data_IF_903228472581
#
_entry.id   IF_903228472581
#
_cell.length_a   1.000
_cell.length_b   1.000
_cell.length_c   1.000
_cell.angle_alpha   90.00
_cell.angle_beta   90.00
_cell.angle_gamma   90.00
#
_symmetry.space_group_name_H-M   'P 1'
#
loop_
_entity.id
_entity.type
_entity.pdbx_description
1 polymer ?
#
# COMPACT_ATOMS: atom_id res chain seq x y z
N UNK A 1 53.80 -15.64 -30.68
CA UNK A 1 52.57 -14.89 -31.13
C UNK A 1 51.31 -15.10 -29.94
N UNK A 2 51.14 -14.12 -29.38
CA UNK A 2 50.15 -13.11 -29.63
C UNK A 2 48.66 -13.11 -30.02
N UNK A 3 47.61 -13.45 -29.33
CA UNK A 3 47.39 -11.85 -28.26
C UNK A 3 45.59 -11.91 -28.11
N UNK A 4 45.47 -11.49 -26.66
CA UNK A 4 44.42 -10.77 -26.31
C UNK A 4 42.89 -11.22 -26.77
N UNK A 5 42.23 -11.08 -25.41
CA UNK A 5 41.49 -10.01 -24.83
C UNK A 5 40.48 -9.54 -24.94
N UNK A 6 39.42 -9.27 -24.44
CA UNK A 6 39.09 -8.57 -23.00
C UNK A 6 38.06 -8.65 -22.37
N UNK A 7 37.47 -8.81 -20.90
CA UNK A 7 37.14 -7.75 -20.11
C UNK A 7 37.18 -7.70 -18.63
N UNK A 8 37.71 -6.68 -18.25
CA UNK A 8 38.10 -6.60 -16.97
C UNK A 8 36.76 -5.80 -16.27
N UNK A 9 36.42 -5.54 -14.88
CA UNK A 9 37.33 -5.03 -13.78
C UNK A 9 36.31 -4.99 -12.30
N UNK A 10 36.22 -5.31 -11.36
CA UNK A 10 36.91 -4.80 -10.43
C UNK A 10 36.83 -5.33 -9.22
N UNK A 11 38.26 -5.33 -8.39
CA UNK A 11 38.65 -5.93 -7.38
C UNK A 11 39.26 -5.43 -6.69
N UNK A 12 38.71 -5.04 -5.28
CA UNK A 12 39.69 -4.29 -3.82
C UNK A 12 39.79 -5.54 -2.98
N UNK A 13 40.02 -6.43 -2.94
CA UNK A 13 40.65 -7.42 -1.58
C UNK A 13 41.78 -6.79 -0.92
N UNK A 14 41.76 -6.13 0.07
CA UNK A 14 42.29 -5.62 1.14
C UNK A 14 42.69 -6.93 2.02
N UNK A 15 43.91 -7.32 2.23
CA UNK A 15 44.70 -8.90 2.66
C UNK A 15 45.83 -7.89 3.60
N UNK A 16 45.27 -8.38 5.43
CA UNK A 16 47.01 -8.42 5.55
C UNK A 16 46.57 -9.34 7.35
N UNK A 17 46.97 -10.25 6.96
CA UNK A 17 46.89 -11.40 8.00
C UNK A 17 48.07 -11.26 9.17
N UNK A 18 47.76 -11.29 10.47
CA UNK A 18 49.02 -11.44 11.62
C UNK A 18 48.31 -12.71 12.36
N UNK A 19 49.38 -13.76 13.03
CA UNK A 19 49.32 -15.41 13.32
C UNK A 19 48.76 -15.19 14.63
N UNK A 20 48.10 -16.69 14.90
CA UNK A 20 47.85 -17.43 15.57
C UNK A 20 47.51 -16.92 17.15
N UNK A 21 47.00 -17.63 18.39
CA UNK A 21 46.30 -19.07 18.02
C UNK A 21 45.17 -18.99 19.32
N UNK A 22 44.32 -19.58 18.58
CA UNK A 22 42.96 -20.53 18.97
C UNK A 22 41.56 -20.91 18.26
N UNK A 23 42.67 -22.02 17.39
CA UNK A 23 41.81 -22.24 16.75
C UNK A 23 40.57 -24.26 17.15
N UNK A 24 40.31 -23.79 18.48
CA UNK A 24 39.75 -24.85 18.95
C UNK A 24 38.20 -24.40 19.67
N UNK A 25 37.80 -23.43 20.04
CA UNK A 25 36.33 -22.84 20.24
C UNK A 25 35.23 -22.56 19.54
N UNK A 26 35.56 -21.80 18.48
CA UNK A 26 34.65 -21.69 17.49
C UNK A 26 33.56 -22.98 17.23
N UNK A 27 34.50 -23.88 16.23
CA UNK A 27 34.12 -25.11 15.26
C UNK A 27 33.25 -26.03 15.95
N UNK A 28 34.03 -26.25 17.54
CA UNK A 28 32.68 -27.37 18.18
C UNK A 28 32.07 -26.62 18.95
N UNK A 29 31.64 -25.38 19.36
CA UNK A 29 30.49 -24.26 20.00
C UNK A 29 29.72 -24.54 18.91
N UNK A 30 29.81 -24.75 17.49
CA UNK A 30 28.73 -24.56 16.41
C UNK A 30 27.65 -25.54 16.46
N UNK A 31 28.29 -26.60 16.99
CA UNK A 31 27.73 -27.96 17.39
C UNK A 31 26.69 -27.93 18.50
N UNK A 32 26.51 -26.81 19.46
CA UNK A 32 25.71 -26.91 20.22
C UNK A 32 24.98 -25.69 20.43
N UNK A 33 24.79 -25.05 19.34
CA UNK A 33 23.98 -23.68 19.00
C UNK A 33 22.63 -23.52 18.63
N UNK A 34 21.73 -22.67 19.22
CA UNK A 34 20.29 -22.68 18.82
C UNK A 34 20.09 -21.48 18.28
N UNK A 35 18.77 -21.23 17.10
CA UNK A 35 17.96 -20.02 17.12
C UNK A 35 16.87 -19.79 18.07
N UNK A 36 17.07 -18.38 18.98
CA UNK A 36 16.06 -17.88 19.40
C UNK A 36 15.33 -17.50 18.84
N UNK A 37 13.99 -17.65 18.81
CA UNK A 37 12.73 -17.42 17.78
C UNK A 37 12.38 -15.83 18.69
N UNK A 38 12.47 -15.29 20.04
CA UNK A 38 12.23 -14.14 20.75
C UNK A 38 12.12 -13.17 19.80
N UNK A 39 10.62 -12.57 19.41
CA UNK A 39 10.61 -11.54 18.79
C UNK A 39 10.82 -11.21 17.38
N UNK A 40 11.45 -12.54 16.53
CA UNK A 40 11.78 -12.43 15.14
C UNK A 40 10.21 -12.17 14.60
N UNK A 41 10.53 -11.78 13.73
CA UNK A 41 9.08 -11.76 12.04
C UNK A 41 9.50 -13.17 11.99
N UNK A 42 8.34 -13.72 11.56
CA UNK A 42 7.94 -14.93 11.14
C UNK A 42 8.92 -15.53 9.74
N UNK A 43 9.30 -14.64 9.27
CA UNK A 43 10.01 -14.94 7.61
C UNK A 43 11.60 -14.73 7.49
N UNK A 44 11.78 -14.39 8.81
CA UNK A 44 12.79 -14.46 8.57
C UNK A 44 14.08 -15.74 8.92
N UNK A 45 15.00 -16.08 8.12
CA UNK A 45 15.44 -17.71 7.55
C UNK A 45 16.85 -17.17 7.90
N UNK A 46 17.30 -18.31 8.84
CA UNK A 46 18.73 -18.49 8.97
C UNK A 46 19.06 -19.44 8.64
N UNK A 47 20.46 -19.14 7.60
CA UNK A 47 21.26 -21.06 7.47
C UNK A 47 22.61 -20.41 7.91
N UNK A 48 23.27 -21.42 7.99
CA UNK A 48 24.69 -21.27 8.46
C UNK A 48 25.80 -22.58 7.94
N UNK A 49 26.63 -22.47 7.41
CA UNK A 49 27.75 -23.19 6.38
C UNK A 49 28.87 -23.36 8.04
N UNK A 50 29.91 -24.14 7.62
CA UNK A 50 31.07 -23.92 8.49
C UNK A 50 31.49 -22.95 8.49
N UNK A 51 31.85 -21.46 7.77
CA UNK A 51 32.60 -20.18 7.43
C UNK A 51 31.43 -19.21 8.33
N UNK A 52 30.03 -19.22 7.68
CA UNK A 52 29.18 -17.94 7.27
C UNK A 52 28.24 -18.95 8.19
N UNK A 53 27.12 -17.22 8.31
CA UNK A 53 25.68 -16.84 8.88
C UNK A 53 24.98 -16.18 8.46
N UNK A 54 24.17 -16.35 7.54
CA UNK A 54 23.36 -16.04 6.42
C UNK A 54 21.96 -15.88 7.15
N UNK A 55 21.55 -14.76 7.33
CA UNK A 55 20.11 -14.23 8.05
C UNK A 55 19.26 -13.56 6.60
N UNK A 56 18.45 -14.03 6.32
CA UNK A 56 17.39 -13.41 4.94
C UNK A 56 16.56 -12.83 6.46
N UNK A 57 16.50 -10.98 5.84
CA UNK A 57 15.56 -10.61 6.21
C UNK A 57 14.81 -9.70 5.65
N UNK A 58 14.01 -9.93 4.83
CA UNK A 58 13.08 -9.16 3.64
C UNK A 58 12.33 -8.16 3.86
N UNK A 59 12.75 -7.08 3.35
CA UNK A 59 11.92 -5.60 3.48
C UNK A 59 12.51 -4.94 4.16
N UNK A 60 13.66 -5.07 5.08
CA UNK A 60 14.73 -4.14 5.68
C UNK A 60 15.78 -3.29 4.95
N UNK A 61 16.18 -2.05 5.24
CA UNK A 61 16.69 -1.87 4.99
C UNK A 61 18.20 -1.65 5.35
N UNK A 62 20.10 -1.59 5.24
CA UNK A 62 20.66 -1.26 6.25
C UNK A 62 20.74 -0.23 7.34
N UNK A 63 20.01 0.87 6.75
CA UNK A 63 19.35 2.07 8.36
C UNK A 63 18.40 1.19 9.27
N UNK A 64 17.74 0.70 9.12
CA UNK A 64 17.15 -0.46 10.01
C UNK A 64 17.00 -1.38 10.54
N UNK A 65 18.54 -1.92 10.93
CA UNK A 65 19.20 -2.78 12.07
C UNK A 65 20.71 -2.04 12.03
N UNK A 66 20.92 -2.74 13.60
CA UNK A 66 22.40 -3.32 13.94
C UNK A 66 22.14 -4.16 14.31
N UNK A 67 23.51 -5.11 14.05
CA UNK A 67 24.23 -6.13 14.59
C UNK A 67 25.00 -6.07 15.76
N UNK A 68 24.48 -6.66 16.94
CA UNK A 68 25.42 -6.24 18.28
C UNK A 68 25.90 -7.52 18.63
N UNK A 69 26.83 -7.24 19.63
CA UNK A 69 27.41 -8.87 20.36
C UNK A 69 27.53 -8.72 21.91
N UNK A 70 26.84 -9.73 22.70
CA UNK A 70 27.30 -10.08 23.77
C UNK A 70 27.55 -10.88 24.22
N UNK A 71 28.71 -11.32 25.26
CA UNK A 71 29.47 -12.53 25.61
C UNK A 71 29.28 -13.79 24.45
N UNK A 72 28.33 -14.54 24.75
CA UNK A 72 28.16 -15.44 23.60
C UNK A 72 26.89 -15.63 22.84
N UNK A 73 26.41 -14.21 22.66
CA UNK A 73 24.69 -14.21 22.01
C UNK A 73 25.64 -13.34 20.41
N UNK A 74 24.65 -13.77 19.24
CA UNK A 74 24.25 -12.42 18.46
C UNK A 74 23.43 -12.03 18.32
N UNK A 75 23.20 -10.44 18.46
CA UNK A 75 21.57 -9.73 18.77
C UNK A 75 21.78 -9.12 16.92
N UNK A 76 19.98 -9.22 16.38
CA UNK A 76 19.57 -8.23 15.55
C UNK A 76 18.81 -7.56 15.82
N UNK A 77 19.57 -5.86 16.57
CA UNK A 77 18.31 -4.74 16.72
C UNK A 77 17.86 -4.16 15.88
N UNK A 78 16.28 -4.37 15.37
CA UNK A 78 15.24 -3.31 14.20
C UNK A 78 14.66 -2.15 14.96
N UNK A 79 14.74 -1.36 13.87
CA UNK A 79 14.08 0.03 14.28
C UNK A 79 12.73 -0.40 14.26
N UNK A 80 11.89 0.11 15.83
CA UNK A 80 10.51 -0.10 15.59
C UNK A 80 10.15 1.71 16.18
N UNK A 81 9.52 1.95 15.41
CA UNK A 81 8.59 3.32 15.42
C UNK A 81 7.36 2.88 16.17
N UNK A 82 7.48 2.92 17.41
CA UNK A 82 6.34 2.95 18.92
C UNK A 82 5.33 4.00 18.45
N UNK A 83 4.04 4.06 18.79
CA UNK A 83 3.32 5.40 18.38
C UNK A 83 3.15 6.38 19.46
N UNK A 84 3.20 7.44 19.24
CA UNK A 84 3.68 8.81 19.81
C UNK A 84 3.10 9.18 21.28
N UNK A 85 3.45 10.26 21.74
CA UNK A 85 3.11 10.39 22.84
C UNK A 85 3.21 12.06 22.51
N UNK A 86 2.22 13.00 23.05
CA UNK A 86 2.17 14.60 22.55
C UNK A 86 3.01 15.43 23.37
N UNK A 87 3.84 15.53 23.06
CA UNK A 87 4.92 16.71 23.80
C UNK A 87 4.49 18.04 23.00
N UNK A 88 4.50 19.13 23.50
CA UNK A 88 4.63 20.43 23.00
C UNK A 88 3.63 20.81 21.78
N UNK A 89 2.19 20.13 21.56
CA UNK A 89 1.84 19.84 20.59
C UNK A 89 2.27 19.59 19.09
N UNK A 90 3.16 18.59 19.75
CA UNK A 90 4.18 17.90 17.83
C UNK A 90 4.25 16.60 18.31
N UNK A 91 3.69 16.14 16.98
CA UNK A 91 4.04 14.31 17.17
C UNK A 91 5.57 13.78 17.29
N UNK A 92 6.14 13.59 18.20
CA UNK A 92 7.34 12.95 18.39
C UNK A 92 7.47 11.72 17.89
N UNK A 93 7.82 10.70 16.96
CA UNK A 93 7.65 9.30 16.56
C UNK A 93 9.51 9.43 17.85
N UNK A 94 9.00 8.54 18.84
CA UNK A 94 10.30 7.99 19.52
C UNK A 94 10.28 6.29 18.76
N UNK A 95 11.57 6.43 18.19
CA UNK A 95 12.35 5.28 18.05
C UNK A 95 13.34 4.31 18.46
N UNK A 96 12.81 3.23 18.89
CA UNK A 96 13.74 2.49 19.84
C UNK A 96 13.74 1.43 18.53
N UNK A 97 15.31 0.71 19.48
CA UNK A 97 15.89 -0.26 18.57
C UNK A 97 15.20 -1.96 19.93
N UNK A 98 14.62 -2.73 19.14
CA UNK A 98 14.55 -4.14 19.66
C UNK A 98 15.16 -4.98 19.59
N UNK A 99 16.03 -5.65 20.19
CA UNK A 99 16.68 -6.67 19.80
C UNK A 99 16.00 -8.06 19.93
N UNK A 100 16.39 -8.83 19.25
CA UNK A 100 15.91 -9.92 19.00
C UNK A 100 17.45 -11.34 19.01
N UNK A 101 17.52 -11.83 20.13
CA UNK A 101 19.01 -13.04 19.95
C UNK A 101 18.53 -13.64 18.72
N UNK A 102 19.78 -13.48 17.56
CA UNK A 102 19.57 -14.52 16.78
C UNK A 102 20.37 -16.04 16.50
N UNK A 103 21.58 -15.20 17.62
CA UNK A 103 22.27 -16.70 18.04
C UNK A 103 22.75 -16.81 19.44
N UNK A 104 22.58 -18.19 19.81
CA UNK A 104 23.45 -18.08 21.53
C UNK A 104 24.63 -19.42 21.16
N UNK A 105 25.31 -18.83 21.45
CA UNK A 105 26.73 -20.07 21.32
C UNK A 105 26.62 -20.18 22.99
N UNK A 106 26.91 -21.59 23.35
CA UNK A 106 27.91 -22.32 24.80
C UNK A 106 28.90 -22.96 24.10
N UNK A 107 29.93 -22.20 24.87
CA UNK A 107 31.56 -22.70 24.55
C UNK A 107 31.79 -23.16 25.98
N UNK A 108 32.79 -24.43 25.86
CA UNK A 108 33.65 -25.00 26.47
C UNK A 108 33.93 -23.76 27.66
N UNK A 109 34.90 -23.99 28.50
CA UNK A 109 35.16 -23.80 29.90
C UNK A 109 35.12 -21.98 29.18
N UNK A 110 33.86 -21.67 29.57
CA UNK A 110 33.32 -19.95 29.78
C UNK A 110 33.84 -18.92 28.37
N UNK A 111 34.56 -19.52 27.48
CA UNK A 111 34.95 -18.32 26.60
C UNK A 111 33.78 -17.46 25.61
N UNK A 112 34.53 -16.43 24.99
CA UNK A 112 33.73 -15.61 24.49
C UNK A 112 33.64 -15.59 22.67
N UNK A 113 32.96 -15.26 22.30
CA UNK A 113 33.47 -14.84 20.57
C UNK A 113 34.18 -13.34 20.68
N UNK A 114 35.33 -13.94 19.60
CA UNK A 114 36.13 -12.73 19.83
C UNK A 114 35.40 -11.51 18.63
N UNK A 115 35.58 -10.21 18.41
CA UNK A 115 35.78 -9.25 17.51
C UNK A 115 36.02 -10.30 16.06
N UNK A 116 36.70 -10.80 15.36
CA UNK A 116 36.80 -11.26 14.21
C UNK A 116 35.85 -12.26 14.27
N UNK A 117 35.20 -13.32 15.08
CA UNK A 117 34.37 -13.91 14.98
C UNK A 117 33.20 -13.84 14.48
N UNK A 118 33.10 -12.11 14.90
CA UNK A 118 31.77 -11.42 14.36
C UNK A 118 31.80 -10.67 13.36
N UNK A 119 33.15 -10.46 12.88
CA UNK A 119 33.52 -9.77 11.50
C UNK A 119 33.02 -10.81 10.08
N UNK A 120 33.14 -12.42 10.54
CA UNK A 120 32.85 -13.33 9.65
C UNK A 120 31.07 -13.11 9.75
N UNK A 121 30.27 -13.10 10.76
CA UNK A 121 28.83 -12.88 10.34
C UNK A 121 28.64 -12.48 9.00
N UNK A 122 28.08 -12.51 8.08
CA UNK A 122 27.61 -11.59 6.67
C UNK A 122 26.28 -11.64 7.05
N UNK A 123 25.82 -10.51 7.16
CA UNK A 123 24.40 -10.46 6.58
C UNK A 123 23.96 -9.84 5.62
N UNK A 124 23.35 -11.11 4.60
CA UNK A 124 22.63 -10.39 3.25
C UNK A 124 21.63 -9.86 3.25
N UNK A 125 21.30 -8.42 3.10
CA UNK A 125 19.96 -8.11 2.16
C UNK A 125 19.55 -8.87 1.16
N UNK A 126 19.16 -9.97 1.35
CA UNK A 126 18.16 -10.39 0.25
C UNK A 126 17.50 -9.01 -0.69
N UNK A 127 16.97 -8.35 -1.42
CA UNK A 127 15.83 -7.88 -2.08
C UNK A 127 14.57 -8.71 -1.98
N UNK A 128 13.62 -8.10 -1.44
CA UNK A 128 12.40 -9.55 -1.02
C UNK A 128 12.45 -9.83 -2.51
N UNK A 129 12.83 -11.11 -2.68
CA UNK A 129 13.08 -11.76 -3.82
C UNK A 129 13.06 -13.22 -3.19
N UNK A 130 12.07 -13.93 -4.17
CA UNK A 130 12.05 -15.46 -4.19
C UNK A 130 10.34 -15.80 -4.56
N UNK A 131 9.28 -15.19 -4.13
CA UNK A 131 7.73 -15.96 -4.51
C UNK A 131 7.13 -15.76 -5.24
N UNK A 132 7.13 -14.03 -5.40
CA UNK A 132 5.92 -13.07 -5.73
C UNK A 132 6.06 -12.17 -7.60
N UNK A 133 7.27 -12.85 -7.90
CA UNK A 133 7.67 -12.25 -8.94
C UNK A 133 7.34 -12.76 -10.16
N UNK A 134 6.85 -14.12 -9.48
CA UNK A 134 6.00 -14.83 -11.03
C UNK A 134 4.77 -14.85 -10.55
N UNK A 135 3.99 -14.15 -10.02
CA UNK A 135 2.37 -13.99 -10.00
C UNK A 135 2.12 -13.33 -11.10
N UNK A 136 1.33 -13.83 -11.97
CA UNK A 136 0.74 -13.31 -12.72
C UNK A 136 -1.01 -12.49 -11.89
N UNK A 137 -0.89 -11.03 -12.70
CA UNK A 137 -1.38 -10.39 -12.02
C UNK A 137 -2.55 -9.58 -12.87
N UNK A 138 -3.93 -9.88 -12.31
CA UNK A 138 -4.96 -9.02 -13.18
C UNK A 138 -5.05 -8.04 -12.59
N UNK A 139 -5.99 -7.00 -13.41
CA UNK A 139 -6.04 -5.87 -13.35
C UNK A 139 -7.86 -5.61 -13.71
N UNK A 140 -8.62 -5.45 -13.53
CA UNK A 140 -9.72 -4.88 -13.72
C UNK A 140 -10.33 -4.00 -13.61
N UNK A 141 -10.72 -3.35 -14.49
CA UNK A 141 -10.77 -1.22 -14.36
C UNK A 141 -9.97 -0.56 -14.94
N UNK A 142 -9.71 0.24 -15.91
CA UNK A 142 -8.97 1.39 -15.91
C UNK A 142 -9.52 2.72 -16.05
N UNK A 143 -9.95 2.73 -15.14
CA UNK A 143 -10.21 4.45 -14.73
C UNK A 143 -9.36 5.32 -14.58
N UNK A 144 -9.49 6.59 -14.02
CA UNK A 144 -8.53 7.65 -13.54
C UNK A 144 -7.16 6.93 -12.68
N UNK A 145 -8.08 6.08 -11.91
CA UNK A 145 -6.77 5.43 -10.72
C UNK A 145 -6.57 4.11 -11.06
N UNK A 146 -7.56 3.23 -11.93
CA UNK A 146 -6.94 1.73 -12.07
C UNK A 146 -5.78 1.91 -12.94
N UNK A 147 -5.58 2.94 -14.26
CA UNK A 147 -4.48 2.69 -15.04
C UNK A 147 -3.36 3.51 -14.67
N UNK A 148 -3.43 4.42 -13.71
CA UNK A 148 -2.18 4.85 -12.85
C UNK A 148 -1.70 3.44 -12.13
N UNK A 149 -2.62 3.32 -11.33
CA UNK A 149 -1.58 1.74 -10.40
C UNK A 149 -1.70 0.66 -11.23
N UNK A 150 -2.40 0.17 -12.27
CA UNK A 150 -1.80 -0.89 -12.92
C UNK A 150 -0.25 -0.46 -13.62
N UNK A 151 -0.22 1.02 -13.96
CA UNK A 151 0.89 0.75 -14.49
C UNK A 151 2.18 0.79 -13.37
N UNK A 152 2.17 1.10 -12.31
CA UNK A 152 3.17 0.81 -11.35
C UNK A 152 3.21 -0.58 -11.18
N UNK A 153 2.37 -0.94 -11.52
CA UNK A 153 2.94 -3.34 -10.89
C UNK A 153 3.48 -3.07 -12.71
N UNK A 154 2.91 -3.34 -13.77
CA UNK A 154 3.58 -2.95 -14.71
C UNK A 154 4.87 -2.47 -15.22
N UNK A 155 5.67 -1.33 -14.22
CA UNK A 155 6.70 -0.77 -14.09
C UNK A 155 7.92 -1.19 -13.26
N UNK A 156 6.85 -1.66 -12.34
CA UNK A 156 7.64 -2.43 -11.11
C UNK A 156 8.38 -4.41 -11.69
N UNK A 157 7.79 -4.29 -13.53
CA UNK A 157 8.34 -5.77 -13.70
C UNK A 157 7.12 -6.57 -13.45
N UNK A 158 6.18 -6.42 -12.82
CA UNK A 158 4.90 -7.53 -12.41
C UNK A 158 3.96 -7.67 -14.02
N UNK A 159 3.81 -9.57 -14.49
CA UNK A 159 3.39 -9.56 -15.20
C UNK A 159 1.89 -9.51 -15.50
N UNK A 160 1.29 -8.36 -15.82
CA UNK A 160 -0.19 -7.80 -15.77
C UNK A 160 -0.75 -8.40 -16.95
N UNK A 161 -2.12 -8.80 -16.75
CA UNK A 161 -3.10 -9.18 -17.20
C UNK A 161 -4.21 -7.61 -17.28
N UNK A 162 -4.63 -7.07 -17.96
CA UNK A 162 -5.91 -5.79 -17.67
C UNK A 162 -6.68 -6.03 -18.28
N UNK A 163 -8.36 -5.71 -17.87
CA UNK A 163 -9.36 -5.46 -18.50
C UNK A 163 -10.13 -4.43 -18.56
N UNK A 164 -10.87 -3.76 -19.30
CA UNK A 164 -11.55 -2.59 -19.02
C UNK A 164 -13.01 -2.80 -19.99
N UNK A 165 -14.23 -2.25 -19.27
CA UNK A 165 -15.04 -2.19 -20.39
C UNK A 165 -14.80 -2.00 -21.74
N UNK A 166 -14.42 -0.60 -21.40
CA UNK A 166 -13.59 0.37 -22.87
C UNK A 166 -12.52 -0.62 -23.46
N UNK A 167 -12.25 -0.89 -24.28
CA UNK A 167 -11.42 -1.92 -24.63
C UNK A 167 -10.18 -1.10 -25.16
N UNK A 168 -10.51 0.06 -25.81
CA UNK A 168 -9.67 0.92 -25.81
C UNK A 168 -8.51 1.80 -24.95
N UNK A 169 -9.12 1.48 -23.71
CA UNK A 169 -8.30 2.12 -22.35
C UNK A 169 -7.29 0.91 -21.79
N UNK A 170 -7.28 0.37 -22.29
CA UNK A 170 -5.99 -0.62 -22.71
C UNK A 170 -5.31 -1.02 -23.07
N UNK A 171 -4.99 0.41 -24.58
CA UNK A 171 -4.04 0.12 -25.98
C UNK A 171 -2.97 0.84 -24.82
N UNK A 172 -2.92 1.80 -24.11
CA UNK A 172 -1.65 2.43 -23.41
C UNK A 172 -0.90 1.65 -22.61
N UNK A 173 -1.56 0.85 -21.73
CA UNK A 173 -0.77 -0.32 -20.84
C UNK A 173 -0.72 -1.28 -21.47
N UNK A 174 -1.10 -1.44 -22.63
CA UNK A 174 -0.67 -3.09 -23.55
C UNK A 174 0.64 -2.45 -24.06
N UNK A 175 0.96 -1.29 -25.05
CA UNK A 175 2.12 -1.05 -25.10
C UNK A 175 3.19 -0.46 -24.56
N UNK A 176 2.75 -0.54 -23.00
CA UNK A 176 3.84 -0.56 -21.58
C UNK A 176 4.36 -2.04 -21.33
N UNK A 177 3.55 -2.71 -21.84
CA UNK A 177 3.95 -4.46 -21.29
C UNK A 177 2.67 -4.89 -20.74
N UNK A 178 1.81 -5.01 -21.12
CA UNK A 178 0.66 -5.56 -20.50
C UNK A 178 0.25 -6.68 -21.81
N UNK A 179 -0.80 -7.50 -20.51
CA UNK A 179 -1.72 -8.25 -21.58
C UNK A 179 -3.01 -7.68 -20.89
N UNK A 180 -3.65 -7.93 -22.55
CA UNK A 180 -5.05 -7.59 -22.26
C UNK A 180 -5.93 -8.88 -22.33
N UNK A 181 -6.87 -8.80 -21.13
CA UNK A 181 -7.41 -10.08 -21.01
C UNK A 181 -9.34 -9.58 -21.76
N UNK A 182 -10.29 -10.71 -22.42
CA UNK A 182 -11.49 -10.30 -23.39
C UNK A 182 -12.44 -10.10 -22.09
N UNK A 183 -12.68 -10.76 -21.09
CA UNK A 183 -13.88 -10.24 -20.21
C UNK A 183 -12.93 -10.65 -18.84
N UNK A 184 -13.41 -10.23 -17.75
CA UNK A 184 -13.55 -10.44 -16.26
C UNK A 184 -12.95 -11.74 -15.85
N UNK A 185 -13.95 -12.80 -16.32
CA UNK A 185 -13.63 -14.13 -16.41
C UNK A 185 -12.27 -14.59 -16.73
N UNK A 186 -11.54 -14.12 -18.11
CA UNK A 186 -10.48 -14.38 -18.93
C UNK A 186 -9.30 -14.02 -17.90
N UNK A 187 -9.46 -12.82 -18.03
CA UNK A 187 -8.55 -12.28 -16.77
C UNK A 187 -8.07 -12.88 -15.36
N UNK A 188 -9.17 -13.55 -14.48
CA UNK A 188 -9.17 -14.28 -13.60
C UNK A 188 -8.66 -15.83 -13.81
N UNK A 189 -9.11 -16.37 -15.17
CA UNK A 189 -8.75 -17.94 -15.33
C UNK A 189 -6.93 -17.73 -15.54
N UNK A 190 -6.46 -16.32 -16.41
CA UNK A 190 -4.78 -16.43 -16.71
C UNK A 190 -4.10 -15.96 -15.16
N UNK A 191 -4.64 -15.55 -14.22
CA UNK A 191 -3.96 -14.77 -13.24
C UNK A 191 -3.88 -15.54 -11.65
N UNK A 192 -3.15 -15.50 -10.93
CA UNK A 192 -3.51 -15.69 -9.65
C UNK A 192 -3.97 -14.62 -8.58
N UNK A 193 -3.45 -13.60 -9.07
CA UNK A 193 -4.23 -12.48 -7.81
C UNK A 193 -4.54 -11.31 -9.02
N UNK A 194 -6.19 -10.99 -8.66
CA UNK A 194 -6.25 -9.65 -9.75
C UNK A 194 -7.12 -9.18 -8.68
N UNK A 195 -6.91 -7.73 -9.01
CA UNK A 195 -7.23 -6.36 -8.75
C UNK A 195 -8.76 -5.87 -9.02
N UNK A 196 -9.06 -5.45 -8.47
CA UNK A 196 -10.48 -4.73 -9.09
C UNK A 196 -10.71 -3.19 -8.87
N UNK A 197 -11.04 -2.08 -9.73
CA UNK A 197 -10.81 -1.39 -9.70
C UNK A 197 -11.95 -0.17 -10.30
N UNK A 198 -13.24 -0.23 -9.76
CA UNK A 198 -14.62 0.26 -10.28
C UNK A 198 -15.17 1.46 -9.70
N UNK A 199 -16.13 1.88 -10.49
CA UNK A 199 -16.69 3.26 -10.17
C UNK A 199 -17.85 3.15 -9.27
N UNK A 200 -18.57 2.15 -8.52
CA UNK A 200 -19.40 2.16 -7.88
C UNK A 200 -19.92 0.31 -7.82
N UNK A 201 -20.76 0.32 -6.44
CA UNK A 201 -21.37 -1.28 -5.88
C UNK A 201 -21.95 -1.79 -7.34
N UNK A 202 -22.22 -1.12 -8.19
CA UNK A 202 -23.16 -1.90 -9.24
C UNK A 202 -22.01 -2.22 -10.37
N UNK A 203 -21.36 -1.46 -10.62
CA UNK A 203 -20.44 -1.90 -11.61
C UNK A 203 -19.24 -3.00 -10.90
N UNK A 204 -18.77 -3.01 -9.50
CA UNK A 204 -18.20 -3.93 -8.26
C UNK A 204 -19.20 -5.57 -8.88
N UNK A 205 -20.14 -5.20 -8.56
CA UNK A 205 -21.03 -6.14 -8.43
C UNK A 205 -20.71 -7.03 -9.73
N UNK A 206 -21.51 -6.32 -10.76
CA UNK A 206 -21.22 -6.68 -12.34
C UNK A 206 -19.94 -7.49 -12.74
N UNK A 207 -18.93 -6.88 -12.65
CA UNK A 207 -17.73 -7.40 -13.07
C UNK A 207 -17.29 -8.30 -12.18
N UNK A 208 -17.63 -8.43 -10.73
CA UNK A 208 -17.44 -10.03 -10.04
C UNK A 208 -17.75 -10.69 -10.53
N UNK A 209 -19.47 -10.61 -10.24
CA UNK A 209 -20.83 -11.71 -10.57
C UNK A 209 -21.73 -11.82 -12.21
N UNK A 210 -21.38 -11.02 -12.51
CA UNK A 210 -22.15 -11.27 -14.14
C UNK A 210 -22.19 -12.43 -14.97
N UNK A 211 -22.21 -12.54 -15.90
CA UNK A 211 -22.70 -13.50 -16.52
C UNK A 211 -20.77 -14.11 -17.49
N UNK A 212 -20.08 -13.20 -17.80
CA UNK A 212 -18.37 -13.19 -18.03
C UNK A 212 -17.78 -12.52 -16.78
N UNK A 213 -18.45 -12.17 -15.78
CA UNK A 213 -17.50 -11.88 -14.44
C UNK A 213 -16.39 -12.61 -14.14
N UNK A 214 -15.78 -12.21 -13.26
CA UNK A 214 -14.44 -12.55 -12.69
C UNK A 214 -14.73 -13.90 -11.69
N UNK A 215 -15.96 -13.68 -11.14
CA UNK A 215 -16.09 -15.65 -10.28
C UNK A 215 -16.18 -16.51 -11.28
N UNK A 216 -16.36 -16.53 -12.93
CA UNK A 216 -16.35 -17.46 -13.86
C UNK A 216 -14.93 -18.04 -13.82
N UNK A 217 -13.72 -17.27 -13.41
CA UNK A 217 -12.53 -17.93 -13.62
C UNK A 217 -11.86 -17.84 -12.40
N UNK A 218 -12.44 -17.40 -11.28
CA UNK A 218 -12.00 -17.50 -9.93
C UNK A 218 -11.95 -19.34 -9.64
N UNK A 219 -11.16 -19.85 -8.76
CA UNK A 219 -10.85 -21.08 -7.76
C UNK A 219 -10.16 -21.14 -7.00
N UNK A 220 -9.69 -22.32 -6.50
CA UNK A 220 -8.50 -22.98 -5.50
C UNK A 220 -7.35 -22.21 -5.99
N UNK A 221 -6.79 -21.41 -4.92
CA UNK A 221 -5.11 -21.03 -5.29
C UNK A 221 -5.00 -19.22 -5.88
N UNK A 222 -6.51 -18.88 -5.90
CA UNK A 222 -6.20 -17.72 -6.76
C UNK A 222 -6.70 -16.76 -5.73
N UNK A 223 -6.92 -15.42 -5.57
CA UNK A 223 -6.82 -14.27 -4.72
C UNK A 223 -8.10 -13.27 -5.93
N UNK A 224 -8.87 -12.73 -5.35
CA UNK A 224 -9.74 -11.59 -5.62
C UNK A 224 -9.24 -9.94 -4.48
N UNK A 225 -8.83 -8.80 -5.19
CA UNK A 225 -8.64 -7.65 -4.87
C UNK A 225 -9.21 -6.64 -5.00
N UNK A 226 -10.28 -6.40 -4.20
CA UNK A 226 -11.33 -5.28 -4.79
C UNK A 226 -10.60 -4.07 -4.33
N UNK A 227 -10.24 -3.11 -4.82
CA UNK A 227 -9.75 -2.14 -4.23
C UNK A 227 -10.69 -0.54 -4.70
N UNK A 228 -11.93 -0.91 -5.13
CA UNK A 228 -12.74 0.17 -5.81
C UNK A 228 -13.79 0.48 -4.07
N UNK A 229 -14.11 1.92 -3.96
CA UNK A 229 -14.61 2.21 -3.05
C UNK A 229 -16.43 2.07 -3.29
N UNK A 230 -16.65 1.06 -2.21
CA UNK A 230 -18.02 0.67 -2.56
C UNK A 230 -18.58 0.07 -0.79
N UNK A 231 -19.90 0.37 -0.61
CA UNK A 231 -20.32 -0.14 0.69
C UNK A 231 -20.34 -1.44 1.30
N UNK A 232 -20.32 -1.85 2.73
CA UNK A 232 -19.65 -3.16 3.56
C UNK A 232 -20.48 -3.81 2.52
N UNK A 233 -21.91 -3.46 2.43
CA UNK A 233 -23.02 -4.79 1.97
C UNK A 233 -21.94 -5.82 1.15
N UNK A 234 -21.74 -5.04 0.00
CA UNK A 234 -21.20 -5.31 -1.49
C UNK A 234 -20.10 -6.00 -1.32
N UNK A 235 -19.41 -5.35 -0.73
CA UNK A 235 -18.35 -6.57 -0.24
C UNK A 235 -18.22 -7.34 0.41
N UNK A 236 -19.13 -7.70 1.14
CA UNK A 236 -19.78 -9.17 1.83
C UNK A 236 -20.09 -9.97 0.89
N UNK A 237 -21.56 -9.34 -0.25
CA UNK A 237 -21.73 -10.15 -1.10
C UNK A 237 -20.82 -10.85 -2.10
N UNK A 238 -19.48 -9.71 -2.38
CA UNK A 238 -18.52 -10.07 -3.68
C UNK A 238 -17.44 -11.64 -2.43
N UNK A 239 -17.41 -10.76 -1.56
CA UNK A 239 -16.38 -11.67 -0.36
C UNK A 239 -17.17 -13.53 -0.41
N UNK A 240 -18.34 -13.48 0.02
CA UNK A 240 -19.33 -14.82 -0.01
C UNK A 240 -19.04 -15.41 -1.41
N UNK A 241 -18.82 -14.74 -2.41
CA UNK A 241 -19.12 -15.80 -3.69
C UNK A 241 -17.72 -15.78 -3.86
N UNK A 242 -16.65 -15.15 -3.73
CA UNK A 242 -15.33 -15.25 -4.12
C UNK A 242 -14.72 -16.57 -3.17
N UNK A 243 -15.25 -16.77 -1.72
CA UNK A 243 -14.98 -17.45 -1.24
C UNK A 243 -15.73 -18.85 -1.68
N UNK A 244 -16.79 -18.70 -2.16
CA UNK A 244 -17.51 -20.07 -2.36
C UNK A 244 -17.28 -21.01 -3.98
N UNK A 245 -16.03 -20.32 -4.79
CA UNK A 245 -15.09 -20.66 -5.19
C UNK A 245 -13.74 -21.12 -5.16
N UNK A 246 -13.87 -21.37 -3.79
CA UNK A 246 -12.12 -21.68 -3.40
C UNK A 246 -11.28 -20.69 -3.72
N UNK A 247 -11.82 -19.57 -3.91
CA UNK A 247 -10.86 -18.58 -3.95
C UNK A 247 -10.39 -17.60 -2.40
N UNK A 248 -9.58 -16.47 -2.48
CA UNK A 248 -9.51 -15.57 -1.49
C UNK A 248 -9.77 -14.46 -1.72
N UNK A 249 -10.09 -13.64 -0.59
CA UNK A 249 -11.01 -12.67 -0.91
C UNK A 249 -10.19 -11.37 -0.29
N UNK A 250 -9.93 -9.96 -0.76
CA UNK A 250 -9.55 -8.92 -0.34
C UNK A 250 -10.27 -7.73 -0.66
N UNK A 251 -11.05 -6.96 0.58
CA UNK A 251 -11.17 -5.30 -0.04
C UNK A 251 -9.83 -5.00 0.54
N UNK A 252 -9.60 -3.77 -0.05
CA UNK A 252 -8.53 -3.23 0.05
C UNK A 252 -8.44 -1.62 -0.81
N UNK A 253 -9.92 -0.64 -0.41
CA UNK A 253 -10.10 0.17 -0.98
C UNK A 253 -9.43 1.42 -0.35
N UNK A 254 -8.81 2.64 -0.84
CA UNK A 254 -7.82 3.45 -1.18
C UNK A 254 -8.10 5.05 -0.76
N UNK A 255 -7.39 5.46 -0.18
CA UNK A 255 -7.31 7.03 0.37
C UNK A 255 -5.84 7.52 -0.72
N UNK A 256 -6.64 8.53 -1.28
CA UNK A 256 -5.49 8.93 -2.37
C UNK A 256 -6.32 9.34 -3.76
N UNK A 257 -5.59 10.55 -4.70
CA UNK A 257 -6.23 10.66 -5.81
C UNK A 257 -5.61 10.11 -6.91
N UNK A 258 -5.69 11.12 -8.27
CA UNK A 258 -4.70 11.10 -9.77
C UNK A 258 -3.66 10.94 -8.85
N UNK A 259 -2.97 12.07 -8.51
CA UNK A 259 -1.37 12.25 -8.15
C UNK A 259 -0.76 11.23 -7.48
N UNK A 260 -1.59 10.84 -6.46
CA UNK A 260 -0.87 9.86 -5.43
C UNK A 260 -0.91 8.65 -6.02
N UNK A 261 -1.95 8.45 -6.95
CA UNK A 261 -1.96 7.19 -7.65
C UNK A 261 -0.91 7.04 -8.69
N UNK A 262 -0.81 8.14 -9.04
CA UNK A 262 0.35 7.86 -10.32
C UNK A 262 1.81 8.10 -9.40
N UNK A 263 1.99 8.26 -8.64
CA UNK A 263 3.50 8.59 -7.71
C UNK A 263 3.68 7.21 -7.04
N UNK A 264 2.61 5.95 -7.20
CA UNK A 264 3.13 4.65 -6.14
C UNK A 264 2.78 5.62 -4.19
N UNK A 265 2.61 6.46 -4.17
CA UNK A 265 1.42 6.86 -2.76
C UNK A 265 0.33 6.79 -2.45
N UNK A 266 -0.54 6.08 -2.86
CA UNK A 266 -2.19 5.73 -2.29
C UNK A 266 -1.73 4.95 -1.02
N UNK A 267 -3.25 5.09 0.03
CA UNK A 267 -3.11 4.56 1.46
C UNK A 267 -4.24 3.61 0.93
N UNK A 268 -3.85 1.74 1.54
CA UNK A 268 -4.98 1.18 1.35
C UNK A 268 -5.33 0.69 2.61
N UNK A 269 -6.55 0.51 2.95
CA UNK A 269 -7.29 0.49 3.78
C UNK A 269 -7.93 -1.38 3.64
N UNK A 270 -7.10 -2.30 3.85
CA UNK A 270 -7.01 -3.34 3.80
C UNK A 270 -7.94 -4.56 4.65
N UNK A 271 -9.06 -5.26 4.57
CA UNK A 271 -9.77 -6.22 5.35
C UNK A 271 -10.08 -7.47 4.32
N UNK A 272 -10.52 -8.66 5.21
CA UNK A 272 -10.44 -9.90 4.37
C UNK A 272 -9.63 -10.71 4.84
N UNK A 273 -9.42 -11.49 4.06
CA UNK A 273 -8.38 -13.08 4.04
C UNK A 273 -6.83 -12.36 4.21
N UNK A 274 -6.41 -12.70 5.92
CA UNK A 274 -5.19 -12.14 5.95
C UNK A 274 -3.85 -13.08 5.54
N UNK A 275 -4.23 -14.35 4.63
CA UNK A 275 -3.30 -14.73 3.93
C UNK A 275 -2.96 -14.18 2.54
N UNK A 276 -3.89 -13.30 1.46
CA UNK A 276 -4.02 -12.67 0.46
C UNK A 276 -3.58 -11.51 0.89
N UNK A 277 -4.26 -10.83 2.33
CA UNK A 277 -3.11 -9.73 2.51
C UNK A 277 -1.93 -9.81 2.48
N UNK A 278 -1.49 -10.69 2.88
CA UNK A 278 0.40 -10.85 3.02
C UNK A 278 1.17 -11.56 1.90
N UNK A 279 0.07 -11.93 0.75
CA UNK A 279 0.52 -12.59 -0.42
C UNK A 279 0.73 -10.88 -1.12
N UNK A 280 -0.59 -10.00 -1.06
CA UNK A 280 -0.66 -8.86 -1.94
C UNK A 280 0.23 -7.58 -1.61
N UNK A 281 0.49 -7.86 0.04
CA UNK A 281 1.41 -6.86 0.02
C UNK A 281 2.82 -5.97 -0.86
N UNK A 282 3.55 -7.06 -0.96
CA UNK A 282 4.65 -6.45 -2.08
C UNK A 282 4.09 -5.33 -3.62
N UNK A 283 2.88 -5.78 -3.65
CA UNK A 283 1.99 -5.46 -4.68
C UNK A 283 1.27 -3.50 -4.49
N UNK A 284 0.75 -3.76 -3.43
CA UNK A 284 0.69 -2.66 -2.64
C UNK A 284 1.23 -1.91 -1.58
N UNK A 285 2.65 -2.38 -2.01
CA UNK A 285 3.83 -1.38 -1.77
C UNK A 285 4.38 -0.61 -2.65
N UNK A 286 4.12 -1.20 -4.16
CA UNK A 286 4.74 -0.46 -4.86
C UNK A 286 3.16 0.36 -5.85
N UNK A 287 2.24 0.55 -5.40
CA UNK A 287 1.38 1.34 -5.62
C UNK A 287 1.02 2.21 -4.31
N UNK A 288 0.99 2.08 -3.48
CA UNK A 288 1.06 2.79 -1.85
C UNK A 288 2.26 3.30 -0.96
N UNK A 289 1.90 4.10 -0.51
CA UNK A 289 2.92 4.56 0.72
C UNK A 289 3.14 3.93 2.22
N UNK A 290 1.44 3.51 2.00
CA UNK A 290 1.06 3.21 3.32
C UNK A 290 -0.11 1.90 3.69
N UNK A 291 -0.26 1.07 4.17
CA UNK A 291 -1.44 0.51 4.22
C UNK A 291 -1.96 -0.29 5.77
N UNK A 292 -2.92 -0.73 5.96
CA UNK A 292 -3.82 -0.65 7.22
C UNK A 292 -4.33 -1.96 6.70
N UNK A 293 -4.36 -2.68 8.06
CA UNK A 293 -5.23 -4.59 7.69
C UNK A 293 -6.27 -4.10 8.86
N UNK A 294 -7.43 -3.99 8.51
CA UNK A 294 -8.46 -3.28 9.32
C UNK A 294 -8.98 -4.50 9.95
N UNK A 295 -8.72 -6.03 9.90
CA UNK A 295 -9.80 -7.11 10.10
C UNK A 295 -10.66 -7.90 8.55
N UNK A 296 -12.33 -7.81 9.54
CA UNK A 296 -13.03 -8.68 8.74
C UNK A 296 -13.42 -7.74 7.82
N UNK A 297 -13.60 -8.55 6.85
CA UNK A 297 -14.67 -7.98 5.30
C UNK A 297 -16.01 -6.64 5.60
N UNK A 298 -15.80 -5.91 5.02
CA UNK A 298 -16.54 -4.48 5.24
C UNK A 298 -15.78 -3.66 5.79
N UNK A 299 -14.50 -3.80 6.78
CA UNK A 299 -14.34 -2.39 7.80
C UNK A 299 -13.19 -2.19 7.20
N UNK A 300 -12.78 -2.29 5.61
CA UNK A 300 -11.84 -1.54 4.61
C UNK A 300 -13.10 -0.60 3.81
N UNK A 301 -13.62 -0.96 3.54
CA UNK A 301 -15.33 -0.38 3.05
C UNK A 301 -15.59 0.40 4.23
N UNK A 302 -16.09 0.37 5.35
CA UNK A 302 -16.79 1.62 6.39
C UNK A 302 -15.60 2.34 6.54
N UNK A 303 -14.44 2.09 7.04
CA UNK A 303 -12.93 3.32 7.30
C UNK A 303 -13.11 3.99 6.04
N UNK A 304 -13.04 3.51 4.58
CA UNK A 304 -13.18 4.57 3.71
C UNK A 304 -14.01 5.34 3.37
N UNK A 305 -15.65 4.57 3.78
CA UNK A 305 -16.94 5.63 3.38
C UNK A 305 -16.80 6.64 4.94
N UNK A 306 -16.44 6.21 5.59
CA UNK A 306 -16.07 8.04 7.22
C UNK A 306 -14.88 8.23 6.67
N UNK A 307 -14.13 8.75 5.93
CA UNK A 307 -12.76 9.28 5.05
C UNK A 307 -13.08 10.00 4.27
N UNK A 308 -14.24 9.58 3.25
CA UNK A 308 -14.36 10.45 2.20
C UNK A 308 -15.56 11.05 2.73
N UNK A 309 -16.70 10.54 3.52
CA UNK A 309 -17.38 11.28 4.33
C UNK A 309 -16.67 12.70 5.05
N UNK A 310 -15.94 12.67 5.45
CA UNK A 310 -15.33 13.70 6.23
C UNK A 310 -14.54 14.96 5.11
N UNK A 311 -13.90 14.17 4.21
CA UNK A 311 -13.11 14.97 2.90
C UNK A 311 -14.15 15.53 2.38
N UNK A 312 -15.94 15.20 2.10
CA UNK A 312 -16.87 15.48 1.10
C UNK A 312 -17.31 17.03 1.98
N UNK A 313 -17.90 16.39 3.24
CA UNK A 313 -18.14 17.90 4.15
C UNK A 313 -17.29 19.18 3.59
N UNK A 314 -15.86 18.55 3.99
CA UNK A 314 -14.80 19.46 4.61
C UNK A 314 -14.51 20.19 3.26
N UNK A 315 -14.77 19.52 2.15
CA UNK A 315 -14.81 20.35 0.77
C UNK A 315 -15.68 21.81 0.75
N UNK A 316 -16.84 21.07 1.20
CA UNK A 316 -18.47 21.71 0.97
C UNK A 316 -18.22 22.95 1.51
N UNK A 317 -18.02 22.74 2.65
CA UNK A 317 -17.66 23.84 4.22
C UNK A 317 -16.48 25.04 2.95
N UNK A 318 -15.34 24.25 3.09
CA UNK A 318 -14.23 25.22 1.90
C UNK A 318 -15.08 25.98 0.89
N UNK A 319 -15.82 25.24 -0.23
CA UNK A 319 -16.58 25.87 -0.91
C UNK A 319 -17.07 27.08 -0.40
N UNK A 320 -17.98 27.33 0.30
CA UNK A 320 -18.78 27.75 0.85
C UNK A 320 -18.20 29.39 1.58
N UNK A 321 -16.71 29.32 2.35
CA UNK A 321 -16.15 29.85 3.19
C UNK A 321 -15.58 30.94 1.96
N UNK A 322 -14.68 30.27 1.28
CA UNK A 322 -14.54 30.85 -0.06
C UNK A 322 -15.64 31.90 -1.01
N UNK A 323 -16.76 31.18 -1.02
CA UNK A 323 -17.67 32.45 -1.59
C UNK A 323 -18.27 33.45 -0.81
N UNK A 324 -18.45 33.11 0.37
CA UNK A 324 -18.80 33.97 1.56
C UNK A 324 -18.16 34.97 1.76
N UNK A 325 -16.42 34.60 1.51
CA UNK A 325 -14.94 35.69 1.65
C UNK A 325 -15.12 37.01 0.90
N UNK A 326 -15.50 36.29 -0.24
CA UNK A 326 -15.57 36.98 -2.05
C UNK A 326 -16.81 37.79 -1.69
N UNK A 327 -17.73 37.52 -0.91
CA UNK A 327 -19.20 38.43 -1.03
C UNK A 327 -18.91 39.36 -0.17
N UNK A 328 -18.41 39.07 0.99
CA UNK A 328 -17.88 39.94 2.02
C UNK A 328 -16.80 40.84 1.67
N UNK A 329 -16.21 41.13 0.72
CA UNK A 329 -15.15 41.96 0.09
C UNK A 329 -13.80 41.65 0.24
N UNK A 330 -13.41 40.33 0.86
CA UNK A 330 -12.73 39.76 0.93
C UNK A 330 -11.49 39.41 -0.18
N UNK A 331 -10.17 39.41 -0.25
CA UNK A 331 -9.49 38.76 -1.49
C UNK A 331 -9.30 37.64 -1.60
N UNK A 332 -10.22 36.87 -2.19
CA UNK A 332 -10.03 35.08 -2.00
C UNK A 332 -8.42 34.38 -1.78
N UNK A 333 -7.26 35.22 -2.73
CA UNK A 333 -6.53 34.75 -2.45
C UNK A 333 -5.47 34.85 -1.28
N UNK A 334 -5.90 35.76 -0.25
CA UNK A 334 -5.72 36.25 1.45
C UNK A 334 -6.14 34.99 1.99
N UNK A 335 -7.87 34.79 1.43
CA UNK A 335 -8.21 33.52 2.56
C UNK A 335 -7.19 32.60 2.72
N UNK A 336 -7.13 31.82 1.45
CA UNK A 336 -6.38 31.04 1.15
C UNK A 336 -4.66 31.01 1.75
N UNK A 337 -4.01 31.92 1.97
CA UNK A 337 -2.81 32.71 2.65
C UNK A 337 -3.16 32.19 4.46
N UNK A 338 -4.52 32.62 4.95
CA UNK A 338 -4.83 32.60 6.00
C UNK A 338 -4.83 31.48 6.56
N UNK A 339 -5.78 30.55 5.84
CA UNK A 339 -6.38 29.41 5.96
C UNK A 339 -4.89 28.30 6.42
N UNK A 340 -3.89 28.77 5.12
CA UNK A 340 -2.58 27.82 5.58
C UNK A 340 -1.56 28.04 6.40
N UNK A 341 -1.91 29.01 6.58
CA UNK A 341 -1.39 29.50 8.09
C UNK A 341 -1.57 29.13 9.74
N UNK A 342 -3.29 29.16 9.48
CA UNK A 342 -3.79 28.66 10.66
C UNK A 342 -3.92 27.00 11.09
N UNK A 343 -5.00 26.83 12.16
CA UNK A 343 -4.67 25.01 12.64
C UNK A 343 -5.55 24.53 11.65
N UNK A 344 -6.15 25.23 10.57
CA UNK A 344 -7.00 24.03 9.84
C UNK A 344 -6.68 23.93 8.43
N UNK A 345 -4.58 24.28 8.10
CA UNK A 345 -4.14 23.67 7.05
C UNK A 345 -4.12 22.30 6.38
N UNK A 346 -4.14 22.32 5.44
CA UNK A 346 -4.09 20.90 4.83
C UNK A 346 -4.23 20.65 3.38
N UNK A 347 -3.24 19.35 3.20
CA UNK A 347 -2.91 18.95 1.14
C UNK A 347 -3.72 19.59 0.28
N UNK A 348 -4.66 19.04 1.03
CA UNK A 348 -6.23 19.24 0.25
C UNK A 348 -6.58 20.67 -0.13
N UNK A 349 -6.53 21.53 0.50
CA UNK A 349 -6.99 23.16 0.48
C UNK A 349 -6.00 23.45 -0.28
N UNK A 350 -5.10 23.57 0.15
CA UNK A 350 -3.98 24.16 -0.47
C UNK A 350 -3.75 23.37 -2.16
N UNK A 351 -4.28 22.40 -2.06
CA UNK A 351 -4.24 22.17 -3.66
C UNK A 351 -5.63 22.31 -4.72
N UNK A 352 -6.53 22.67 -3.64
CA UNK A 352 -7.95 22.93 -4.37
C UNK A 352 -8.47 24.02 -4.46
N UNK A 353 -7.61 24.94 -3.28
CA UNK A 353 -8.33 26.39 -3.05
C UNK A 353 -7.51 27.19 -4.83
N UNK A 354 -6.23 26.72 -5.21
CA UNK A 354 -6.22 28.06 -6.35
C UNK A 354 -6.67 27.34 -7.67
N UNK A 355 -6.55 25.82 -7.54
CA UNK A 355 -7.67 25.24 -8.81
C UNK A 355 -9.15 26.09 -9.01
N UNK A 356 -9.60 26.07 -7.98
CA UNK A 356 -11.19 26.64 -7.07
C UNK A 356 -11.08 28.22 -7.97
N UNK A 357 -10.00 29.07 -7.31
CA UNK A 357 -10.18 30.46 -7.67
C UNK A 357 -9.81 30.56 -9.35
N UNK A 358 -8.88 29.74 -9.99
CA UNK A 358 -8.73 29.50 -11.31
C UNK A 358 -9.80 28.98 -12.21
N UNK A 359 -10.97 29.08 -11.34
CA UNK A 359 -12.15 27.83 -12.06
C UNK A 359 -11.42 26.66 -12.63
N UNK A 360 -10.42 25.91 -12.45
CA UNK A 360 -10.06 25.21 -12.99
C UNK A 360 -10.67 23.39 -12.64
N UNK A 361 -11.68 23.07 -12.97
CA UNK A 361 -11.90 21.71 -12.38
C UNK A 361 -12.01 20.61 -13.42
N UNK A 362 -10.42 20.47 -13.64
CA UNK A 362 -10.34 19.44 -14.09
C UNK A 362 -10.23 18.14 -13.25
N UNK A 363 -10.71 16.98 -13.42
CA UNK A 363 -11.16 15.74 -12.59
C UNK A 363 -10.01 14.71 -12.21
N UNK A 364 -9.69 15.67 -10.83
CA UNK A 364 -8.49 14.05 -10.05
C UNK A 364 -9.36 13.20 -9.49
N UNK A 365 -10.68 13.65 -8.70
CA UNK A 365 -11.49 12.70 -8.11
C UNK A 365 -12.75 13.34 -8.72
N UNK A 366 -13.66 12.45 -9.40
CA UNK A 366 -14.68 13.07 -10.30
C UNK A 366 -16.04 13.18 -9.01
N UNK A 367 -16.96 14.41 -9.46
CA UNK A 367 -17.54 15.25 -8.35
C UNK A 367 -18.69 13.92 -8.33
N UNK A 368 -19.01 13.25 -9.08
CA UNK A 368 -20.13 12.23 -9.00
C UNK A 368 -19.83 11.30 -8.52
N UNK A 369 -18.68 10.77 -8.08
CA UNK A 369 -18.01 9.37 -7.20
C UNK A 369 -17.56 10.13 -5.69
N UNK A 370 -17.58 11.46 -5.15
CA UNK A 370 -17.87 11.79 -4.21
C UNK A 370 -19.40 12.21 -3.71
N UNK A 371 -20.41 12.06 -4.36
CA UNK A 371 -21.36 12.37 -4.06
C UNK A 371 -22.06 11.10 -3.72
N UNK A 372 -21.47 10.03 -4.51
CA UNK A 372 -21.72 8.53 -4.29
C UNK A 372 -21.01 8.00 -3.18
N UNK A 373 -20.18 8.65 -2.62
CA UNK A 373 -19.33 8.25 -1.24
C UNK A 373 -20.42 9.17 -0.51
N UNK A 374 -20.52 10.38 -0.36
CA UNK A 374 -21.54 10.49 0.44
C UNK A 374 -23.10 9.84 0.76
N UNK A 375 -23.65 9.18 -0.16
CA UNK A 375 -24.89 8.60 -0.14
C UNK A 375 -24.54 7.43 0.26
N UNK A 376 -23.26 6.75 0.02
CA UNK A 376 -22.83 5.89 1.12
C UNK A 376 -23.19 5.48 2.57
N UNK A 377 -22.40 6.96 3.13
CA UNK A 377 -22.22 7.62 3.92
C UNK A 377 -23.68 7.36 4.99
N UNK A 378 -24.71 8.39 4.15
CA UNK A 378 -25.88 8.17 4.72
C UNK A 378 -26.71 6.81 4.67
N UNK A 379 -26.05 5.95 3.62
CA UNK A 379 -27.26 4.69 3.50
C UNK A 379 -26.09 3.35 4.86
N UNK A 380 -24.89 3.95 5.26
CA UNK A 380 -24.17 3.22 6.23
C UNK A 380 -24.55 3.79 7.61
N UNK A 381 -25.22 4.94 7.86
CA UNK A 381 -25.65 6.23 8.46
C UNK A 381 -26.76 5.76 9.45
N UNK A 382 -28.04 5.39 8.87
CA UNK A 382 -29.50 4.97 8.55
C UNK A 382 -29.05 3.63 9.35
N UNK A 383 -28.27 2.55 8.78
CA UNK A 383 -28.48 1.65 8.91
C UNK A 383 -27.86 1.18 10.88
N UNK A 384 -27.40 2.06 10.87
CA UNK A 384 -26.54 2.18 12.49
C UNK A 384 -27.52 3.34 13.28
N UNK A 385 -28.42 3.87 13.01
CA UNK A 385 -29.17 4.75 13.81
C UNK A 385 -28.19 5.44 14.12
N UNK A 386 -27.36 6.30 13.37
CA UNK A 386 -25.96 6.97 13.84
C UNK A 386 -26.46 8.56 12.77
N UNK A 387 -27.11 9.33 13.51
CA UNK A 387 -27.46 10.71 12.82
C UNK A 387 -26.01 11.49 12.31
N UNK A 388 -25.49 11.75 10.96
CA UNK A 388 -24.42 12.64 9.94
C UNK A 388 -25.17 13.90 9.77
N UNK A 389 -26.49 15.07 10.26
CA UNK A 389 -26.24 16.13 9.64
C UNK A 389 -26.10 16.78 8.94
N UNK A 390 -23.84 17.13 9.36
CA UNK A 390 -23.10 17.82 8.47
C UNK A 390 -23.11 17.10 6.74
N UNK A 391 -23.01 15.56 6.91
CA UNK A 391 -22.97 15.06 5.43
C UNK A 391 -23.64 14.90 4.66
N UNK A 392 -25.26 14.84 5.30
CA UNK A 392 -26.60 15.12 4.89
C UNK A 392 -26.68 16.46 4.02
N UNK A 393 -26.30 17.61 4.64
CA UNK A 393 -26.48 18.65 3.75
C UNK A 393 -25.52 18.74 3.04
N UNK A 394 -24.22 18.38 2.84
CA UNK A 394 -23.52 18.54 1.86
C UNK A 394 -23.75 17.45 0.90
N UNK A 395 -23.98 16.51 1.22
CA UNK A 395 -24.60 15.41 0.03
C UNK A 395 -25.51 16.31 -0.92
N UNK A 396 -26.74 16.82 0.00
CA UNK A 396 -26.94 17.70 -1.57
C UNK A 396 -26.31 18.88 -2.09
N UNK A 397 -25.35 19.28 -1.61
CA UNK A 397 -25.27 20.41 -2.54
C UNK A 397 -24.19 19.60 -3.25
N UNK A 398 -23.65 18.78 -3.42
CA UNK A 398 -23.12 17.53 -4.27
C UNK A 398 -24.03 17.27 -5.19
N UNK A 399 -25.52 17.19 -5.03
CA UNK A 399 -26.53 16.31 -6.05
C UNK A 399 -26.86 18.04 -6.75
N UNK A 400 -26.83 19.00 -6.22
CA UNK A 400 -27.01 20.56 -6.94
C UNK A 400 -25.66 20.50 -7.77
N UNK A 401 -24.05 20.68 -7.37
CA UNK A 401 -23.40 20.40 -8.51
C UNK A 401 -22.92 19.50 -9.11
N UNK A 402 -23.62 18.40 -9.04
CA UNK A 402 -23.84 17.49 -10.22
C UNK A 402 -24.78 17.42 -11.08
N UNK A 403 -25.65 18.17 -11.17
CA UNK A 403 -26.65 18.34 -12.38
C UNK A 403 -26.40 19.54 -12.82
N UNK A 404 -25.35 20.77 -12.58
CA UNK A 404 -25.17 21.79 -12.77
C UNK A 404 -23.54 21.31 -13.84
N UNK A 405 -22.78 20.38 -13.65
CA UNK A 405 -21.68 19.48 -14.72
C UNK A 405 -22.19 18.99 -15.47
N UNK A 406 -23.54 18.19 -15.23
CA UNK A 406 -24.17 17.32 -16.43
C UNK A 406 -24.58 18.92 -17.47
N UNK A 407 -24.93 20.13 -17.25
CA UNK A 407 -25.51 20.60 -17.97
C UNK A 407 -24.00 21.47 -18.71
N UNK A 408 -23.22 21.19 -18.27
CA UNK A 408 -21.64 21.90 -18.74
C UNK A 408 -21.57 23.39 -18.11
N UNK A 409 -22.47 23.77 -16.80
CA UNK A 409 -22.66 25.03 -16.52
C UNK A 409 -20.97 25.02 -16.00
N UNK A 410 -20.44 26.47 -16.00
CA UNK A 410 -19.20 26.73 -15.40
C UNK A 410 -19.60 27.20 -14.20
N UNK A 411 -20.49 27.74 -13.61
CA UNK A 411 -20.96 27.96 -11.85
C UNK A 411 -20.94 26.65 -10.66
N UNK A 412 -19.88 25.13 -11.07
CA UNK A 412 -19.80 24.56 -10.26
C UNK A 412 -18.73 25.27 -9.47
N UNK A 413 -19.31 24.84 -8.02
CA UNK A 413 -18.48 25.80 -6.90
C UNK A 413 -17.51 24.36 -6.04
N UNK A 414 -17.95 23.14 -6.34
CA UNK A 414 -16.84 22.43 -5.57
C UNK A 414 -16.40 21.54 -6.92
N UNK A 415 -14.75 21.82 -6.39
CA UNK A 415 -13.71 20.41 -6.89
C UNK A 415 -13.41 19.68 -6.13
N UNK A 416 -13.35 18.36 -6.50
CA UNK A 416 -13.12 17.26 -6.03
C UNK A 416 -11.38 16.54 -6.37
#
# INVERSE_FOLDING_TARGET
>A
MAFRSTAARFQQVITTAAKTPAKKSLADAKKMASFSKKNAPADWVQRSDHHLITIDMPGLSHEDFKITTDANEITIKTKERERVELEDDKWHAKERYVGTVVRKFEFPDGAKLSKEDVEAVEVTLSPASGSNQHLKLGFLGLGIMGTAMARNLVKAGYDVTVWNRSASKCEALVSEGARRGSTPKNVTEMCDVTFAMLADPVAALEVALGSDGALGGLGSGKGYVDVSTVDAGTTKTVCEAVKSSGSLFLEAPVSGSKKPAEEGKLIFLAAGDKELYDTVVPMLDVMGKSRFYLGAPGNGAAMKIVVNMIMGSMMASFAEGLILGDKAGLDPQTILEVLSQGAINNPMFSLKGPTMLARNYAPAFPLKHQQKDLRLALDMSDKLLQNIPIAAAANEVYKVAKALDQRKNKNIIIQM
#
